data_IF_734115908281
#
_entry.id   IF_734115908281
#
_cell.length_a   1.000
_cell.length_b   1.000
_cell.length_c   1.000
_cell.angle_alpha   90.00
_cell.angle_beta   90.00
_cell.angle_gamma   90.00
#
_symmetry.space_group_name_H-M   'P 1'
#
loop_
_entity.id
_entity.type
_entity.pdbx_description
1 polymer ?
#
# COMPACT_ATOMS: atom_id res chain seq x y z
N UNK A 1 -12.33 9.30 -3.22
CA UNK A 1 -13.35 8.61 -3.89
C UNK A 1 -13.90 7.82 -2.57
N UNK A 2 -14.87 7.60 -2.15
CA UNK A 2 -15.84 6.76 -1.30
C UNK A 2 -16.20 5.10 -1.43
N UNK A 3 -15.35 4.79 -0.31
CA UNK A 3 -15.27 3.62 0.23
C UNK A 3 -16.22 3.21 1.21
N UNK A 4 -16.94 2.55 1.09
CA UNK A 4 -17.84 1.72 1.69
C UNK A 4 -18.32 3.50 2.54
N UNK A 5 -18.82 4.20 2.12
CA UNK A 5 -19.50 5.37 2.79
C UNK A 5 -18.46 5.87 3.93
N UNK A 6 -16.90 6.01 3.64
CA UNK A 6 -16.14 6.60 4.05
C UNK A 6 -15.23 7.26 3.28
N UNK A 7 -14.99 8.68 3.34
CA UNK A 7 -14.04 9.09 2.44
C UNK A 7 -12.81 9.33 2.84
N UNK A 8 -11.97 8.34 2.40
CA UNK A 8 -10.56 8.85 1.97
C UNK A 8 -10.03 9.90 1.72
N UNK A 9 -9.18 10.67 2.00
CA UNK A 9 -8.73 11.92 1.17
C UNK A 9 -7.14 11.23 0.69
N UNK A 10 -7.05 11.01 -0.26
CA UNK A 10 -5.75 10.96 -0.97
C UNK A 10 -4.53 12.26 -1.91
N UNK A 11 -3.65 12.09 -1.38
CA UNK A 11 -2.71 13.42 -1.58
C UNK A 11 -1.93 12.86 -2.94
N UNK A 12 -2.20 12.90 -4.18
CA UNK A 12 -1.73 12.41 -5.60
C UNK A 12 -0.95 13.66 -6.22
N UNK A 13 -1.07 15.09 -5.21
CA UNK A 13 -0.72 16.13 -6.07
C UNK A 13 1.08 15.94 -5.98
N UNK A 14 1.72 16.72 -7.02
CA UNK A 14 2.85 16.77 -7.18
C UNK A 14 3.82 16.99 -5.83
N UNK A 15 3.10 18.12 -5.37
CA UNK A 15 3.79 18.37 -3.84
C UNK A 15 4.04 17.60 -2.94
N UNK A 16 3.37 16.79 -2.69
CA UNK A 16 3.22 15.46 -2.03
C UNK A 16 4.67 14.38 -2.49
N UNK A 17 4.17 14.31 -3.83
CA UNK A 17 5.24 13.22 -4.30
C UNK A 17 6.53 14.09 -4.18
N UNK A 18 7.01 15.07 -4.47
CA UNK A 18 8.42 15.94 -4.56
C UNK A 18 8.70 15.72 -2.97
N UNK A 19 7.82 15.91 -1.62
CA UNK A 19 8.00 15.64 -0.51
C UNK A 19 8.39 14.07 -0.08
N UNK A 20 7.57 13.13 -0.67
CA UNK A 20 8.64 11.71 -0.71
C UNK A 20 9.79 11.51 -0.98
N UNK A 21 10.04 12.16 -2.86
CA UNK A 21 11.42 11.75 -3.17
C UNK A 21 12.44 12.78 -2.16
N UNK A 22 12.16 13.60 -1.64
CA UNK A 22 13.20 14.24 -0.55
C UNK A 22 13.22 13.94 0.27
N UNK A 23 12.45 13.28 1.21
CA UNK A 23 12.86 12.41 2.59
C UNK A 23 13.70 11.27 2.02
N UNK A 24 13.26 10.52 1.14
CA UNK A 24 13.75 9.01 0.71
C UNK A 24 15.40 9.19 0.52
N UNK A 25 15.29 10.45 -0.12
CA UNK A 25 16.98 10.82 -0.84
C UNK A 25 17.68 11.43 0.32
N UNK A 26 17.22 11.97 1.65
CA UNK A 26 17.80 12.58 2.99
C UNK A 26 17.71 11.80 3.91
N UNK A 27 17.20 11.34 4.06
CA UNK A 27 17.27 10.52 5.53
C UNK A 27 17.87 9.07 5.66
N UNK A 28 18.29 8.57 4.50
CA UNK A 28 19.07 7.48 4.76
C UNK A 28 18.59 6.05 5.04
N UNK A 29 16.70 5.38 4.62
CA UNK A 29 16.50 4.56 4.85
C UNK A 29 16.79 3.64 4.71
N UNK A 30 17.05 2.22 5.17
CA UNK A 30 17.13 0.91 4.94
C UNK A 30 16.07 0.38 4.16
N UNK A 31 14.71 0.38 4.35
CA UNK A 31 13.75 -0.24 4.20
C UNK A 31 11.97 1.21 4.55
N UNK A 32 11.82 1.09 3.42
CA UNK A 32 10.28 1.81 2.84
C UNK A 32 9.17 0.49 3.32
N UNK A 33 8.55 1.03 4.42
CA UNK A 33 7.21 0.18 4.83
C UNK A 33 6.23 1.07 4.09
N UNK A 34 5.14 0.57 3.27
CA UNK A 34 3.65 1.63 2.41
C UNK A 34 2.38 0.97 2.94
N UNK A 35 1.72 1.94 3.62
CA UNK A 35 0.30 1.58 3.51
C UNK A 35 -0.17 1.86 1.99
N UNK A 36 -1.03 0.82 2.03
CA UNK A 36 -2.05 0.54 0.40
C UNK A 36 -1.75 1.09 -0.33
N UNK A 37 -0.30 0.59 -1.07
CA UNK A 37 0.82 0.83 -2.19
C UNK A 37 0.14 1.34 -3.60
N UNK A 38 -1.03 0.66 -4.07
CA UNK A 38 -1.66 0.65 -4.76
C UNK A 38 -2.52 2.25 -4.96
N UNK A 39 -2.84 2.68 -3.79
CA UNK A 39 -3.38 3.99 -4.02
C UNK A 39 -2.55 5.44 -4.50
N UNK A 40 -3.51 5.94 -5.10
CA UNK A 40 -2.41 7.08 -6.34
C UNK A 40 -2.10 8.21 -4.51
N UNK A 41 -1.12 8.03 -5.36
CA UNK A 41 -0.06 9.27 -4.13
C UNK A 41 1.26 8.63 -3.85
N UNK A 42 1.87 9.00 -2.53
CA UNK A 42 2.69 8.92 -2.44
C UNK A 42 3.81 7.77 -2.24
N UNK A 43 2.15 6.57 -1.62
CA UNK A 43 3.05 5.20 -1.84
C UNK A 43 3.12 4.54 -3.20
N UNK A 44 2.27 4.90 -3.82
CA UNK A 44 2.55 4.18 -5.30
C UNK A 44 3.75 5.37 -6.00
N UNK A 45 3.87 6.44 -6.03
CA UNK A 45 5.40 6.79 -6.29
C UNK A 45 6.78 6.17 -5.53
N UNK A 46 6.39 5.77 -4.23
CA UNK A 46 7.72 4.91 -3.90
C UNK A 46 7.69 3.61 -4.49
N UNK A 47 6.90 3.13 -4.73
CA UNK A 47 6.57 2.03 -5.54
C UNK A 47 7.15 2.12 -6.99
N UNK A 48 7.18 3.36 -7.73
CA UNK A 48 7.51 3.66 -9.32
C UNK A 48 8.78 3.73 -8.88
N UNK A 49 9.23 4.78 -7.44
CA UNK A 49 10.44 4.58 -7.98
C UNK A 49 11.59 3.50 -7.29
N UNK A 50 10.88 2.84 -6.26
CA UNK A 50 11.95 1.72 -5.68
C UNK A 50 13.29 2.06 -4.89
N UNK A 51 13.34 3.24 -4.32
CA UNK A 51 14.64 3.95 -3.71
C UNK A 51 15.28 2.89 -2.73
N UNK A 52 14.86 2.54 -2.31
CA UNK A 52 15.18 1.29 -1.33
C UNK A 52 14.15 -0.27 -1.26
N UNK A 53 14.74 -1.29 -0.80
CA UNK A 53 13.64 -2.55 0.00
C UNK A 53 12.39 -2.07 0.16
N UNK A 54 10.87 -2.51 -0.82
CA UNK A 54 10.10 -1.86 -0.18
C UNK A 54 8.96 -3.05 0.70
N UNK A 55 8.61 -2.95 1.41
CA UNK A 55 7.65 -3.41 2.24
C UNK A 55 5.92 -2.75 2.30
N UNK A 56 5.01 -3.29 2.01
CA UNK A 56 3.62 -2.80 1.58
C UNK A 56 2.56 -3.89 2.25
N UNK A 57 2.23 -2.82 2.77
CA UNK A 57 1.02 -3.36 3.87
C UNK A 57 -0.66 -3.34 2.67
N UNK A 58 -1.57 -4.63 2.89
CA UNK A 58 -2.59 -4.33 2.19
C UNK A 58 -3.71 -4.47 3.06
N UNK A 59 -4.66 -3.58 3.44
CA UNK A 59 -5.98 -3.50 4.49
C UNK A 59 -7.38 -3.67 3.09
N UNK A 60 -7.31 -2.76 2.11
CA UNK A 60 -8.58 -2.90 1.46
C UNK A 60 -9.19 -4.59 1.13
N UNK A 61 -10.36 -4.28 1.51
CA UNK A 61 -11.42 -5.55 1.56
C UNK A 61 -12.74 -5.42 0.65
N UNK A 62 -13.41 -6.12 -0.10
CA UNK A 62 -14.58 -6.17 -1.22
C UNK A 62 -14.39 -5.78 -2.40
N UNK A 63 -15.37 -5.19 -2.92
CA UNK A 63 -15.35 -4.33 -4.19
C UNK A 63 -14.72 -2.55 -4.34
N UNK A 64 -13.32 -2.94 -4.58
CA UNK A 64 -12.64 -1.43 -5.20
C UNK A 64 -12.80 -0.93 -6.41
N UNK A 65 -13.69 0.03 -6.97
CA UNK A 65 -13.52 0.19 -8.26
C UNK A 65 -11.91 0.55 -8.83
N UNK A 66 -10.98 0.80 -8.68
CA UNK A 66 -9.54 1.26 -8.67
C UNK A 66 -8.91 0.39 -8.71
N UNK A 67 -9.37 -1.03 -9.07
CA UNK A 67 -8.85 -2.22 -8.90
C UNK A 67 -9.11 -2.89 -11.07
N UNK A 68 -10.64 -2.54 -11.08
CA UNK A 68 -11.49 -3.06 -11.98
C UNK A 68 -11.32 -2.13 -13.46
N UNK A 69 -10.38 -1.22 -13.56
CA UNK A 69 -9.55 -0.61 -14.57
C UNK A 69 -8.20 -0.62 -15.21
N UNK A 70 -7.08 -1.22 -13.72
CA UNK A 70 -5.54 -0.55 -13.90
C UNK A 70 -5.02 -2.06 -13.60
N UNK A 71 -5.50 -3.11 -14.08
CA UNK A 71 -4.67 -4.39 -13.35
C UNK A 71 -3.20 -4.56 -14.13
N UNK A 72 -3.02 -4.45 -15.23
CA UNK A 72 -1.38 -4.71 -15.81
C UNK A 72 -0.45 -3.93 -14.78
N UNK A 73 -0.52 -2.65 -14.83
CA UNK A 73 -0.09 -1.40 -14.02
C UNK A 73 0.42 -1.59 -12.68
N UNK A 74 -0.64 -2.11 -11.96
CA UNK A 74 -0.72 -2.03 -10.82
C UNK A 74 -0.24 -3.53 -10.07
N UNK A 75 -0.16 -4.62 -10.99
CA UNK A 75 0.34 -5.94 -10.88
C UNK A 75 1.69 -5.85 -11.18
N UNK A 76 2.62 -4.96 -11.82
CA UNK A 76 4.08 -4.82 -12.30
C UNK A 76 4.34 -3.70 -11.30
N UNK A 77 3.41 -2.70 -10.50
CA UNK A 77 3.80 -2.02 -9.04
C UNK A 77 3.97 -3.08 -8.40
N UNK A 78 3.09 -3.73 -7.74
CA UNK A 78 2.86 -4.35 -6.94
C UNK A 78 4.15 -5.34 -6.64
N UNK A 79 4.70 -6.25 -8.45
CA UNK A 79 5.79 -6.42 -8.02
C UNK A 79 7.00 -6.25 -7.90
N UNK A 80 7.06 -4.90 -7.50
CA UNK A 80 8.35 -3.85 -7.43
C UNK A 80 8.50 -4.05 -5.77
N UNK A 81 7.22 -4.66 -5.16
CA UNK A 81 7.76 -4.66 -3.46
C UNK A 81 8.10 -5.79 -2.96
N UNK A 82 9.02 -6.00 -2.33
CA UNK A 82 10.16 -7.42 -1.69
C UNK A 82 9.13 -7.68 -0.97
N UNK A 83 8.34 -7.56 0.16
CA UNK A 83 7.87 -7.92 1.05
C UNK A 83 6.14 -7.62 1.07
N UNK A 84 5.21 -8.47 0.87
CA UNK A 84 3.70 -7.97 1.05
C UNK A 84 3.33 -8.87 2.51
N UNK A 85 2.45 -8.13 3.08
CA UNK A 85 1.67 -7.99 4.36
C UNK A 85 0.17 -7.91 3.91
N UNK A 86 -0.31 -8.58 4.58
CA UNK A 86 -2.26 -8.49 4.71
C UNK A 86 -3.11 -8.49 6.04
N UNK A 87 -3.59 -7.61 6.35
CA UNK A 87 -4.19 -7.64 7.75
C UNK A 87 -5.36 -8.74 7.90
N UNK A 88 -5.84 -9.61 6.79
CA UNK A 88 -7.06 -10.17 6.63
C UNK A 88 -7.00 -11.26 6.28
N UNK A 89 -7.79 -12.33 5.79
CA UNK A 89 -8.84 -13.08 4.31
C UNK A 89 -8.77 -12.53 3.31
N UNK A 90 -9.59 -11.68 3.53
CA UNK A 90 -10.63 -10.95 2.54
C UNK A 90 -9.50 -10.04 2.20
N UNK A 91 -8.34 -9.38 2.83
CA UNK A 91 -7.67 -8.62 2.38
C UNK A 91 -6.86 -9.29 1.33
N UNK A 92 -6.31 -10.68 2.18
CA UNK A 92 -5.71 -11.39 1.10
C UNK A 92 -6.17 -11.87 -0.44
N UNK A 93 -7.54 -12.19 -0.28
CA UNK A 93 -8.42 -12.77 -1.35
C UNK A 93 -8.25 -12.03 -2.72
N UNK A 94 -8.18 -10.50 -2.17
CA UNK A 94 -8.64 -9.05 -3.19
C UNK A 94 -6.99 -8.74 -3.79
N UNK A 95 -6.19 -8.89 -3.13
CA UNK A 95 -4.92 -8.41 -2.95
C UNK A 95 -4.53 -10.14 -4.27
N UNK A 96 -4.40 -11.24 -3.99
CA UNK A 96 -4.13 -12.03 -4.81
C UNK A 96 -5.03 -11.34 -6.01
N UNK A 97 -6.27 -11.46 -5.91
CA UNK A 97 -7.29 -12.12 -7.19
C UNK A 97 -6.56 -10.75 -8.06
N UNK A 98 -6.13 -9.49 -7.82
CA UNK A 98 -5.94 -8.80 -8.73
C UNK A 98 -4.49 -8.11 -9.03
N UNK A 99 -3.79 -8.52 -7.96
CA UNK A 99 -2.59 -8.57 -7.99
C UNK A 99 -1.48 -9.21 -7.75
N UNK A 100 -1.90 -10.80 -7.43
CA UNK A 100 -0.91 -12.25 -7.19
C UNK A 100 -0.16 -12.40 -6.38
N UNK A 101 0.74 -13.11 -6.25
CA UNK A 101 1.88 -13.17 -5.59
C UNK A 101 1.16 -13.69 -3.93
N UNK A 102 2.87 -13.59 -3.29
CA UNK A 102 2.22 -14.15 -2.08
C UNK A 102 2.34 -13.30 -0.70
N UNK A 103 1.49 -13.64 0.34
CA UNK A 103 1.25 -12.47 1.31
C UNK A 103 1.52 -13.23 2.77
N UNK A 104 2.31 -12.36 3.61
CA UNK A 104 2.58 -12.83 5.01
C UNK A 104 0.90 -11.68 5.91
N UNK A 105 0.25 -12.60 6.82
CA UNK A 105 -0.63 -12.21 7.41
C UNK A 105 0.11 -11.56 8.76
N UNK A 106 -0.22 -10.19 8.72
CA UNK A 106 0.00 -9.34 9.97
C UNK A 106 -1.28 -8.89 10.69
N UNK A 107 -1.17 -9.25 12.26
CA UNK A 107 -2.54 -8.26 12.68
C UNK A 107 -2.52 -7.05 13.08
N UNK A 108 -3.32 -6.51 13.28
CA UNK A 108 -3.30 -4.77 14.09
C UNK A 108 -3.07 -4.82 15.35
N UNK A 109 -2.35 -4.47 15.79
CA UNK A 109 -1.98 -3.99 17.12
C UNK A 109 -3.18 -3.44 18.13
N UNK A 110 -3.15 -3.93 18.89
CA UNK A 110 -4.12 -3.91 20.33
C UNK A 110 -3.14 -3.90 21.32
N UNK A 111 -3.66 -2.32 21.93
CA UNK A 111 -2.97 -1.94 23.47
C UNK A 111 -3.63 -2.48 24.28
N UNK A 112 -3.00 -3.58 24.50
CA UNK A 112 -4.25 -4.69 25.92
C UNK A 112 -3.84 -3.89 27.16
N UNK A 113 -2.96 -3.59 27.93
CA UNK A 113 -2.75 -3.27 29.06
C UNK A 113 -4.22 -1.61 29.25
N UNK A 114 -4.37 -0.70 28.23
CA UNK A 114 -4.97 0.56 28.13
C UNK A 114 -6.05 -0.03 27.85
N UNK A 115 -6.67 -0.95 27.16
CA UNK A 115 -7.78 -1.87 27.27
C UNK A 115 -8.33 -3.04 28.12
N UNK A 116 -7.49 -3.14 29.19
CA UNK A 116 -8.40 -4.56 29.67
C UNK A 116 -9.40 -4.06 31.18
#
# INVERSE_FOLDING_TARGET
TAANGSVAPIAPDPSAQLRLIRAVRDEGFDVLHLHEPMVPGASMTACLLKPMPLVGTFHAAGESPSYQYLFPALRWLAGRLDARAVVSAEAEALAKEHLGGTYVHLFNGIEVDRFA
#
